data_IF_507016384608
#
_entry.id   IF_507016384608
#
_cell.length_a   1.000
_cell.length_b   1.000
_cell.length_c   1.000
_cell.angle_alpha   90.00
_cell.angle_beta   90.00
_cell.angle_gamma   90.00
#
_symmetry.space_group_name_H-M   'P 1'
#
loop_
_entity.id
_entity.type
_entity.pdbx_description
1 polymer ?
#
# COMPACT_ATOMS: atom_id res chain seq x y z
N UNK A 1 -85.80 -45.39 -7.73
CA UNK A 1 -86.01 -46.18 -6.08
C UNK A 1 -85.54 -44.95 -5.12
N UNK A 2 -86.93 -44.38 -4.66
CA UNK A 2 -86.57 -43.56 -3.52
C UNK A 2 -85.59 -42.72 -3.57
N UNK A 3 -85.32 -41.29 -3.25
CA UNK A 3 -85.99 -40.39 -2.60
C UNK A 3 -85.27 -39.32 -1.81
N UNK A 4 -85.03 -38.29 -1.54
CA UNK A 4 -86.50 -37.42 -1.14
C UNK A 4 -85.90 -36.60 -0.30
N UNK A 5 -85.93 -35.39 -0.03
CA UNK A 5 -86.23 -33.96 0.55
C UNK A 5 -85.02 -33.98 1.62
N UNK A 6 -84.35 -32.39 1.44
CA UNK A 6 -84.97 -31.40 1.88
C UNK A 6 -84.84 -30.94 3.69
N UNK A 7 -84.08 -30.31 3.53
CA UNK A 7 -83.78 -28.88 4.73
C UNK A 7 -82.25 -28.69 4.85
N UNK A 8 -82.26 -26.97 4.98
CA UNK A 8 -83.28 -26.01 4.99
C UNK A 8 -82.33 -24.90 5.63
N UNK A 9 -82.70 -23.06 5.06
CA UNK A 9 -82.26 -21.81 5.83
C UNK A 9 -80.99 -22.13 6.31
N UNK A 10 -80.13 -20.96 5.53
CA UNK A 10 -80.24 -19.28 5.83
C UNK A 10 -79.28 -18.81 6.65
N UNK A 11 -78.81 -17.61 5.92
CA UNK A 11 -77.93 -16.56 7.22
C UNK A 11 -76.77 -16.77 7.68
N UNK A 12 -75.63 -16.04 8.11
CA UNK A 12 -75.58 -14.62 7.56
C UNK A 12 -73.92 -14.28 7.58
N UNK A 13 -73.64 -13.13 6.98
CA UNK A 13 -72.99 -11.70 6.97
C UNK A 13 -71.07 -12.49 7.56
N UNK A 14 -70.19 -11.45 6.20
CA UNK A 14 -69.55 -10.90 6.77
C UNK A 14 -69.27 -10.08 8.05
N UNK A 15 -67.93 -10.50 8.23
CA UNK A 15 -66.93 -9.83 9.27
C UNK A 15 -65.30 -10.45 9.00
N UNK A 16 -64.36 -9.88 8.27
CA UNK A 16 -63.56 -8.90 9.16
C UNK A 16 -62.37 -8.27 8.33
N UNK A 17 -62.86 -6.85 8.17
CA UNK A 17 -60.96 -6.35 8.18
C UNK A 17 -60.21 -6.76 7.15
N UNK A 18 -59.63 -5.47 6.44
CA UNK A 18 -59.30 -4.22 6.28
C UNK A 18 -57.45 -4.12 5.83
N UNK A 19 -57.80 -2.82 4.96
CA UNK A 19 -56.81 -2.75 4.33
C UNK A 19 -55.88 -3.31 3.10
N UNK A 20 -56.21 -2.82 1.82
CA UNK A 20 -55.35 -1.36 1.36
C UNK A 20 -54.30 -1.43 1.23
N UNK A 21 -53.75 -1.60 -0.21
CA UNK A 21 -52.15 -1.41 -1.04
C UNK A 21 -51.20 -1.94 -1.15
N UNK A 22 -50.92 -1.98 -2.41
CA UNK A 22 -49.77 -1.79 -3.01
C UNK A 22 -48.32 -3.42 -2.28
N UNK A 23 -48.34 -4.15 -3.27
CA UNK A 23 -47.68 -4.99 -2.97
C UNK A 23 -46.81 -5.31 -4.06
N UNK A 24 -45.69 -4.33 -5.02
CA UNK A 24 -44.46 -4.69 -5.70
C UNK A 24 -43.60 -3.81 -5.36
N UNK A 25 -42.06 -4.46 -4.99
CA UNK A 25 -41.08 -5.43 -4.51
C UNK A 25 -40.44 -4.79 -3.78
N UNK A 26 -40.54 -5.99 -2.30
CA UNK A 26 -39.17 -5.66 -1.52
C UNK A 26 -38.11 -6.49 -2.09
N UNK A 27 -37.46 -4.75 -2.82
CA UNK A 27 -35.98 -4.90 -3.29
C UNK A 27 -35.57 -3.76 -3.31
N UNK A 28 -35.22 -2.81 -2.21
CA UNK A 28 -34.38 -1.65 -2.30
C UNK A 28 -33.46 -1.21 -0.63
N UNK A 29 -33.61 -2.50 -0.27
CA UNK A 29 -33.07 -2.53 1.42
C UNK A 29 -31.80 -3.93 1.17
N UNK A 30 -30.90 -3.41 0.42
CA UNK A 30 -29.59 -4.02 0.21
C UNK A 30 -28.41 -3.73 -0.13
N UNK A 31 -28.40 -2.23 -0.44
CA UNK A 31 -27.10 -1.37 -0.83
C UNK A 31 -27.12 0.12 0.02
N UNK A 32 -27.63 -0.15 1.12
CA UNK A 32 -27.03 1.13 2.33
C UNK A 32 -25.86 0.42 3.24
N UNK A 33 -25.68 -1.07 2.93
CA UNK A 33 -24.11 -1.75 3.49
C UNK A 33 -22.79 -1.58 3.71
N UNK A 34 -22.44 -1.02 1.87
CA UNK A 34 -21.42 -0.81 1.60
C UNK A 34 -20.48 0.84 1.73
N UNK A 35 -20.86 1.12 3.41
CA UNK A 35 -20.30 2.63 3.52
C UNK A 35 -20.53 2.46 4.89
N UNK A 36 -20.08 1.56 5.84
CA UNK A 36 -19.38 1.80 6.98
C UNK A 36 -18.57 1.01 7.19
N UNK A 37 -17.01 2.10 7.34
CA UNK A 37 -16.00 2.27 7.34
C UNK A 37 -16.25 1.21 8.90
N UNK A 38 -15.81 0.00 9.33
CA UNK A 38 -15.52 -0.47 10.69
C UNK A 38 -14.22 0.48 11.05
N UNK A 39 -14.73 1.23 12.31
CA UNK A 39 -14.12 2.29 13.22
C UNK A 39 -13.32 1.84 14.45
N UNK A 40 -12.36 0.38 13.94
CA UNK A 40 -11.42 0.17 14.15
C UNK A 40 -10.69 1.28 15.33
N UNK A 41 -10.42 1.45 16.15
CA UNK A 41 -9.50 2.32 16.90
C UNK A 41 -8.21 2.29 16.45
N UNK A 42 -7.36 2.18 15.33
CA UNK A 42 -6.31 2.23 14.91
C UNK A 42 -5.79 3.84 15.14
N UNK A 43 -4.92 3.70 15.87
CA UNK A 43 -3.70 4.58 16.60
C UNK A 43 -3.41 5.56 15.09
N UNK A 44 -4.53 7.20 15.39
CA UNK A 44 -3.97 8.07 14.20
C UNK A 44 -3.23 8.13 13.28
N UNK A 45 -4.32 7.00 12.00
CA UNK A 45 -3.49 7.50 11.03
C UNK A 45 -3.40 8.99 10.52
N UNK A 46 -1.57 9.74 10.72
CA UNK A 46 -2.06 10.63 10.24
C UNK A 46 -2.29 10.82 8.21
N UNK A 47 -2.31 11.34 7.81
CA UNK A 47 -2.21 11.66 6.18
C UNK A 47 -1.52 10.23 5.69
N UNK A 48 -1.83 9.63 4.87
CA UNK A 48 -0.96 8.95 3.84
C UNK A 48 -0.74 9.74 3.09
N UNK A 49 0.22 10.72 3.37
CA UNK A 49 1.16 11.39 2.39
C UNK A 49 2.07 10.74 2.25
N UNK A 50 2.84 11.15 0.71
CA UNK A 50 3.63 11.04 0.37
C UNK A 50 5.15 10.45 1.20
N UNK A 51 6.27 9.71 2.07
CA UNK A 51 6.98 9.30 2.58
C UNK A 51 7.86 9.13 1.72
N UNK A 52 9.05 10.63 2.08
CA UNK A 52 10.39 11.07 1.15
C UNK A 52 11.41 10.38 2.32
N UNK A 53 12.17 9.05 1.35
CA UNK A 53 13.11 8.69 2.32
C UNK A 53 14.71 8.83 1.63
N UNK A 54 15.82 9.38 2.08
CA UNK A 54 16.96 9.63 1.69
C UNK A 54 17.93 8.20 2.15
N UNK A 55 19.13 8.21 1.04
CA UNK A 55 20.38 7.60 1.39
C UNK A 55 21.53 8.87 1.26
N UNK A 56 22.26 9.18 1.94
CA UNK A 56 23.47 9.70 2.33
C UNK A 56 24.29 9.44 1.64
N UNK A 57 24.31 8.38 1.96
CA UNK A 57 25.78 7.31 1.48
C UNK A 57 26.85 7.11 2.45
N UNK A 58 28.03 6.42 2.32
CA UNK A 58 28.87 6.41 3.18
C UNK A 58 30.05 7.10 3.62
N UNK A 59 30.12 7.05 5.04
CA UNK A 59 31.59 7.41 5.29
C UNK A 59 32.38 5.84 5.58
N UNK A 60 33.58 5.47 4.78
CA UNK A 60 34.24 4.50 5.04
C UNK A 60 35.78 5.13 4.96
N UNK A 61 36.24 4.33 6.46
CA UNK A 61 37.84 4.67 6.16
C UNK A 61 38.44 3.30 6.07
N UNK A 62 39.35 3.04 6.17
CA UNK A 62 40.75 1.88 6.17
C UNK A 62 39.96 0.67 5.44
N UNK A 63 38.76 0.51 4.55
CA UNK A 63 38.15 -0.30 3.41
C UNK A 63 38.95 -0.11 1.83
N UNK A 64 39.07 -1.34 1.10
CA UNK A 64 39.40 -1.02 0.42
C UNK A 64 38.38 -0.44 -0.80
N UNK A 65 38.96 0.19 -2.03
CA UNK A 65 38.10 0.35 -3.02
C UNK A 65 37.02 -0.71 -3.48
N UNK A 66 37.42 -1.25 -3.83
CA UNK A 66 36.64 -2.90 -4.02
C UNK A 66 35.47 -2.88 -3.62
N UNK A 67 36.01 -3.18 -2.28
CA UNK A 67 34.90 -3.21 -0.95
C UNK A 67 33.74 -2.13 -0.57
N UNK A 68 34.32 -0.86 -0.86
CA UNK A 68 33.43 0.53 -0.68
C UNK A 68 32.12 -0.20 -2.00
N UNK A 69 33.01 -0.12 -3.22
CA UNK A 69 32.06 -0.14 -3.88
C UNK A 69 30.86 -1.15 -3.61
N UNK A 70 31.40 -2.38 -3.34
CA UNK A 70 30.21 -3.66 -2.67
C UNK A 70 29.31 -3.55 -1.76
N UNK A 71 29.83 -2.32 -0.28
CA UNK A 71 28.92 -1.74 0.49
C UNK A 71 28.17 -1.31 -0.08
N UNK A 72 28.68 -0.38 -0.93
CA UNK A 72 27.58 1.30 -1.42
C UNK A 72 26.52 0.29 -2.27
N UNK A 73 26.89 -0.64 -2.85
CA UNK A 73 25.85 -1.17 -3.77
C UNK A 73 24.83 -1.78 -2.96
N UNK A 74 24.93 -2.18 -2.24
CA UNK A 74 24.45 -3.30 -1.54
C UNK A 74 23.41 -2.43 -0.12
N UNK A 75 24.23 -1.64 0.08
CA UNK A 75 23.25 -0.12 1.46
C UNK A 75 22.06 0.99 -0.09
N UNK A 76 22.70 0.83 -0.25
CA UNK A 76 21.95 1.66 -1.91
C UNK A 76 20.19 1.00 -2.36
N UNK A 77 21.18 -0.39 -2.76
CA UNK A 77 19.57 -1.28 -3.07
C UNK A 77 19.08 -2.14 -2.09
N UNK A 78 19.10 -1.78 -0.56
CA UNK A 78 18.62 -1.86 0.53
C UNK A 78 17.74 -0.79 0.79
N UNK A 79 18.01 0.52 0.70
CA UNK A 79 17.16 1.55 0.81
C UNK A 79 16.77 1.93 -0.15
N UNK A 80 16.99 1.41 -1.42
CA UNK A 80 16.08 1.76 -2.52
C UNK A 80 14.72 1.08 -2.69
N UNK A 81 13.41 1.30 -1.78
CA UNK A 81 12.47 0.57 -2.28
C UNK A 81 11.57 1.24 -2.98
N UNK A 82 10.19 0.59 -3.86
CA UNK A 82 9.30 1.10 -4.34
C UNK A 82 7.82 1.39 -3.17
N UNK A 83 8.23 1.61 -2.42
CA UNK A 83 6.73 1.90 -1.50
C UNK A 83 7.19 3.37 -0.45
N UNK A 84 8.33 3.89 -1.34
CA UNK A 84 8.38 5.99 -0.46
C UNK A 84 8.81 6.29 -1.34
N UNK A 85 9.25 7.48 -1.73
CA UNK A 85 9.46 8.21 -2.51
C UNK A 85 11.18 8.16 -2.57
N UNK A 86 12.20 7.42 -2.96
CA UNK A 86 13.56 7.78 -2.62
C UNK A 86 14.57 8.13 -3.05
N UNK A 87 15.28 8.81 -2.71
CA UNK A 87 16.29 10.19 -2.41
C UNK A 87 17.98 9.23 -2.72
N UNK A 88 18.62 9.51 -4.23
CA UNK A 88 20.01 8.73 -3.79
C UNK A 88 21.11 9.89 -3.43
N UNK A 89 22.44 9.04 -2.96
CA UNK A 89 22.82 10.43 -2.48
C UNK A 89 23.25 11.25 -3.77
N UNK A 90 23.35 10.45 -5.14
CA UNK A 90 23.67 11.69 -6.33
C UNK A 90 22.16 12.70 -6.01
N UNK A 91 20.98 12.00 -6.21
CA UNK A 91 20.04 13.20 -6.56
C UNK A 91 20.35 14.32 -5.43
N UNK A 92 20.60 13.85 -4.03
CA UNK A 92 20.82 14.86 -2.50
C UNK A 92 22.19 15.75 -3.31
N UNK A 93 23.22 15.30 -3.48
CA UNK A 93 24.49 15.91 -4.24
C UNK A 93 24.31 16.96 -5.16
N UNK A 94 23.09 17.02 -6.38
CA UNK A 94 23.33 18.21 -7.14
C UNK A 94 22.56 19.72 -6.59
N UNK A 95 21.76 19.16 -5.50
CA UNK A 95 21.36 20.77 -5.11
C UNK A 95 21.76 20.60 -2.98
N UNK A 96 22.18 19.56 -2.75
CA UNK A 96 22.14 19.56 -1.03
C UNK A 96 23.48 19.19 -0.42
N UNK A 97 24.49 19.27 -1.58
CA UNK A 97 26.06 18.42 -1.52
C UNK A 97 26.61 19.10 0.19
N UNK A 98 26.55 20.35 0.36
CA UNK A 98 27.25 21.00 1.89
C UNK A 98 26.62 20.05 2.91
N UNK A 99 25.37 19.54 2.79
CA UNK A 99 24.47 19.03 4.28
C UNK A 99 25.23 17.82 4.01
N UNK A 100 25.21 17.08 3.00
CA UNK A 100 26.32 15.56 2.79
C UNK A 100 27.56 15.11 3.31
N UNK A 101 28.42 16.46 2.78
CA UNK A 101 29.77 16.70 3.38
C UNK A 101 29.76 16.97 5.16
N UNK A 102 28.97 17.55 6.00
CA UNK A 102 28.92 17.73 6.94
C UNK A 102 28.25 16.57 7.81
N UNK A 103 27.52 15.59 6.66
CA UNK A 103 26.71 14.45 7.94
C UNK A 103 28.06 13.12 7.54
N UNK A 104 28.22 13.51 6.45
CA UNK A 104 29.58 12.50 6.43
C UNK A 104 31.03 12.29 7.14
N UNK A 105 31.21 13.73 7.16
CA UNK A 105 32.39 13.94 8.20
C UNK A 105 32.20 13.11 9.59
N UNK A 106 31.22 12.73 10.40
CA UNK A 106 30.78 12.22 11.52
C UNK A 106 31.12 12.73 12.71
N UNK A 107 30.84 13.75 13.05
CA UNK A 107 30.57 14.42 13.98
C UNK A 107 29.78 14.58 15.10
N UNK A 108 29.86 13.44 15.98
CA UNK A 108 28.42 12.65 17.31
C UNK A 108 27.27 14.34 17.69
N UNK A 109 28.59 15.37 17.76
CA UNK A 109 27.55 16.43 18.92
C UNK A 109 26.94 16.83 18.00
N UNK A 110 27.34 17.35 16.47
CA UNK A 110 26.54 18.36 15.39
C UNK A 110 25.61 17.56 14.45
N UNK A 111 25.64 15.91 14.41
CA UNK A 111 24.70 14.95 13.47
C UNK A 111 23.66 14.90 13.38
N UNK A 112 22.83 15.05 14.73
CA UNK A 112 21.25 15.21 14.73
C UNK A 112 20.94 16.30 14.35
N UNK A 113 21.53 17.73 14.53
CA UNK A 113 21.42 18.99 13.75
C UNK A 113 21.70 19.05 12.54
N UNK A 114 22.45 18.42 11.98
CA UNK A 114 23.21 18.27 10.17
C UNK A 114 22.29 17.51 9.83
N UNK A 115 21.45 16.07 10.38
CA UNK A 115 20.07 15.40 9.57
C UNK A 115 18.95 16.18 9.64
N UNK A 116 19.04 17.14 10.46
CA UNK A 116 17.64 17.81 11.11
C UNK A 116 17.66 18.64 9.59
N UNK A 117 18.62 19.46 9.54
CA UNK A 117 18.53 20.79 8.55
C UNK A 117 18.49 20.06 7.00
N UNK A 118 19.30 18.69 6.63
CA UNK A 118 18.73 18.37 5.56
C UNK A 118 17.66 17.78 5.53
N UNK A 119 16.76 17.41 6.41
CA UNK A 119 15.24 16.67 6.17
C UNK A 119 14.46 17.78 5.94
N UNK A 120 14.71 19.00 7.08
CA UNK A 120 14.17 20.22 6.57
C UNK A 120 14.10 20.91 4.89
N UNK A 121 15.52 20.99 4.76
CA UNK A 121 15.79 21.65 3.06
C UNK A 121 15.33 20.54 1.84
N UNK A 122 15.44 19.06 2.25
CA UNK A 122 14.68 18.22 1.20
C UNK A 122 13.59 17.73 1.31
N UNK A 123 12.67 18.02 2.32
CA UNK A 123 11.32 17.78 2.60
C UNK A 123 11.55 16.24 3.06
N UNK A 124 12.36 15.61 3.79
CA UNK A 124 12.67 13.71 3.65
C UNK A 124 11.93 13.86 5.50
N UNK A 125 11.63 12.83 5.34
CA UNK A 125 10.90 11.75 6.38
C UNK A 125 11.85 11.05 7.14
N UNK A 126 12.72 10.16 6.32
CA UNK A 126 13.64 9.52 7.36
C UNK A 126 14.98 9.97 6.12
N UNK A 127 16.16 9.41 7.23
CA UNK A 127 17.64 9.56 6.44
C UNK A 127 18.28 8.52 6.74
N UNK A 128 18.96 8.01 5.77
CA UNK A 128 19.86 7.01 6.26
C UNK A 128 21.13 6.94 5.78
N UNK A 129 22.19 6.88 6.54
CA UNK A 129 23.66 6.59 6.49
C UNK A 129 24.76 6.02 7.05
N UNK A 130 25.55 5.99 6.68
CA UNK A 130 26.08 4.77 7.10
C UNK A 130 27.59 4.81 7.08
N UNK A 131 28.31 4.99 8.69
CA UNK A 131 29.55 4.63 8.86
C UNK A 131 30.29 3.34 9.06
N UNK A 132 31.55 3.08 8.37
CA UNK A 132 32.46 1.74 8.36
C UNK A 132 33.94 2.02 9.05
N UNK A 133 34.79 1.12 9.41
CA UNK A 133 35.94 1.40 9.37
C UNK A 133 36.29 -0.37 9.06
N UNK A 134 37.64 -0.50 8.44
CA UNK A 134 38.37 -1.48 8.45
C UNK A 134 39.30 -2.11 9.68
N UNK A 135 38.81 -2.96 10.78
CA UNK A 135 39.46 -2.87 12.26
C UNK A 135 40.79 -4.46 11.77
N UNK A 136 40.33 -5.01 10.63
CA UNK A 136 41.39 -6.05 10.43
C UNK A 136 42.93 -5.74 10.26
N UNK A 137 43.57 -6.11 11.30
CA UNK A 137 45.27 -6.17 11.02
C UNK A 137 45.66 -7.11 10.19
N UNK A 138 44.58 -8.06 8.91
CA UNK A 138 45.09 -8.84 7.90
C UNK A 138 44.87 -7.85 6.52
N UNK A 139 45.88 -7.61 5.76
CA UNK A 139 45.75 -6.84 4.78
C UNK A 139 44.89 -7.54 3.28
N UNK A 140 45.09 -8.95 3.86
CA UNK A 140 43.79 -9.53 2.80
C UNK A 140 42.85 -10.18 3.43
N UNK A 141 42.45 -9.28 4.51
CA UNK A 141 40.64 -9.85 5.16
C UNK A 141 40.17 -7.94 5.56
N UNK A 142 38.82 -7.81 5.32
CA UNK A 142 38.20 -6.49 5.98
C UNK A 142 36.94 -6.91 7.05
N UNK A 143 37.30 -6.72 8.22
CA UNK A 143 36.68 -6.80 9.41
C UNK A 143 35.72 -5.34 9.52
N UNK A 144 34.46 -5.05 8.79
CA UNK A 144 33.85 -4.07 9.04
C UNK A 144 33.74 -3.68 10.38
N UNK A 145 33.76 -2.36 11.14
CA UNK A 145 33.15 -1.98 12.58
C UNK A 145 32.35 -0.99 12.31
N UNK A 146 31.17 -0.64 12.57
CA UNK A 146 30.77 0.58 12.74
C UNK A 146 29.11 0.61 12.45
N UNK A 147 28.22 1.52 11.61
CA UNK A 147 26.70 1.47 11.88
C UNK A 147 26.16 2.15 10.79
N UNK A 148 24.80 1.21 10.37
CA UNK A 148 24.06 1.50 9.69
C UNK A 148 23.07 2.93 10.66
N UNK A 149 22.87 3.86 10.70
CA UNK A 149 22.33 5.09 10.73
C UNK A 149 20.53 5.30 10.26
N UNK A 150 19.73 5.22 10.94
CA UNK A 150 17.41 6.32 10.42
C UNK A 150 17.79 6.67 11.69
N UNK A 151 17.70 8.22 10.42
CA UNK A 151 16.93 9.52 11.63
C UNK A 151 15.52 9.54 10.84
N UNK A 152 14.56 9.74 11.57
CA UNK A 152 13.53 10.31 11.64
C UNK A 152 13.05 11.58 12.15
N UNK A 153 12.52 11.95 11.27
CA UNK A 153 12.09 13.80 10.87
C UNK A 153 11.49 14.55 11.85
N UNK A 154 10.39 13.54 11.89
CA UNK A 154 8.84 13.89 13.39
C UNK A 154 8.96 13.52 14.22
N UNK A 155 9.99 12.84 15.03
CA UNK A 155 10.51 12.45 16.45
C UNK A 155 11.87 13.33 16.36
N UNK A 156 12.76 13.30 15.73
CA UNK A 156 13.82 13.92 15.50
C UNK A 156 14.51 12.93 16.23
N UNK A 157 14.68 11.81 15.84
CA UNK A 157 15.73 10.56 16.88
C UNK A 157 16.15 9.95 15.74
N UNK A 158 17.57 9.37 16.28
CA UNK A 158 18.16 8.11 15.41
C UNK A 158 18.28 6.94 15.49
N UNK A 159 18.04 5.89 14.85
CA UNK A 159 17.57 4.60 15.28
C UNK A 159 19.13 4.10 14.52
N UNK A 160 19.56 3.06 15.31
CA UNK A 160 21.20 2.81 15.17
C UNK A 160 21.35 1.37 14.75
N UNK A 161 21.62 0.85 13.58
CA UNK A 161 22.37 -0.61 13.83
C UNK A 161 23.68 -1.09 13.46
N UNK A 162 24.31 -1.22 14.45
CA UNK A 162 25.87 -1.90 14.99
C UNK A 162 26.13 -2.75 13.86
N UNK A 163 27.50 -2.91 13.00
CA UNK A 163 28.04 -3.41 12.02
C UNK A 163 29.35 -4.22 12.78
N UNK A 164 29.24 -4.99 13.03
CA UNK A 164 30.65 -5.74 13.70
C UNK A 164 30.78 -7.22 12.83
N UNK A 165 31.46 -7.20 11.40
CA UNK A 165 31.72 -8.70 10.82
C UNK A 165 32.60 -8.29 9.95
N UNK A 166 32.72 -9.63 8.85
CA UNK A 166 33.85 -9.64 7.93
C UNK A 166 32.59 -9.03 6.68
N UNK A 167 33.60 -8.80 5.97
CA UNK A 167 32.50 -8.06 4.89
C UNK A 167 31.97 -9.26 3.98
N UNK A 168 32.23 -10.48 3.77
CA UNK A 168 31.39 -11.41 3.08
C UNK A 168 30.23 -12.11 4.18
N UNK A 169 30.30 -11.33 5.16
CA UNK A 169 28.69 -11.49 6.13
C UNK A 169 27.96 -10.57 5.69
N UNK A 170 28.15 -9.57 5.08
CA UNK A 170 27.73 -8.32 4.94
C UNK A 170 25.90 -9.07 4.66
N UNK A 171 25.87 -9.46 4.12
CA UNK A 171 24.20 -9.82 3.53
C UNK A 171 23.04 -10.28 4.95
N UNK A 172 24.11 -10.55 5.87
CA UNK A 172 23.26 -10.66 7.43
C UNK A 172 22.82 -9.53 7.56
N UNK A 173 24.00 -8.60 8.15
CA UNK A 173 23.14 -7.32 8.17
C UNK A 173 22.24 -6.35 7.61
N UNK A 174 22.44 -6.57 6.56
CA UNK A 174 21.47 -5.80 5.26
C UNK A 174 20.22 -6.53 5.37
N UNK A 175 19.73 -7.83 5.79
CA UNK A 175 18.84 -8.47 5.79
C UNK A 175 18.26 -8.27 7.21
N UNK A 176 18.76 -7.92 8.16
CA UNK A 176 19.00 -7.37 9.90
C UNK A 176 17.97 -5.69 9.91
N UNK A 177 18.81 -5.15 9.18
CA UNK A 177 18.13 -3.48 8.54
C UNK A 177 17.22 -3.75 8.02
N UNK A 178 17.08 -4.42 6.73
CA UNK A 178 15.62 -4.50 6.10
C UNK A 178 14.29 -4.44 7.18
N UNK A 179 14.63 -5.43 8.12
CA UNK A 179 13.52 -6.21 8.78
C UNK A 179 13.15 -4.89 10.17
N UNK A 180 14.72 -4.18 10.38
CA UNK A 180 14.04 -3.52 11.95
C UNK A 180 14.08 -1.83 11.64
N UNK A 181 15.00 -1.40 10.49
CA UNK A 181 14.75 0.09 9.92
C UNK A 181 14.16 0.00 8.42
N UNK A 182 13.60 -0.69 7.86
CA UNK A 182 13.48 -0.01 6.16
C UNK A 182 11.53 -0.95 6.96
N UNK A 183 11.72 -2.06 6.95
CA UNK A 183 10.18 -2.98 6.87
C UNK A 183 9.00 -1.55 8.20
N UNK A 184 9.94 -1.34 8.65
CA UNK A 184 9.37 -0.23 10.22
C UNK A 184 8.37 1.03 9.32
N UNK A 185 9.16 1.30 7.98
CA UNK A 185 8.70 2.53 7.65
C UNK A 185 7.39 2.65 6.91
N UNK A 186 6.82 3.56 7.17
CA UNK A 186 4.84 3.34 6.40
C UNK A 186 4.75 3.39 4.98
N UNK A 187 4.44 2.12 4.83
CA UNK A 187 4.33 2.09 2.80
C UNK A 187 3.58 4.14 2.20
N UNK A 188 4.00 4.51 1.73
CA UNK A 188 3.94 5.42 0.55
C UNK A 188 2.66 4.18 0.14
N UNK A 189 1.36 4.36 0.15
CA UNK A 189 0.88 4.35 -1.08
C UNK A 189 0.84 5.86 -1.49
N UNK A 190 1.56 5.70 -3.14
CA UNK A 190 1.31 6.56 -4.04
C UNK A 190 -0.54 6.69 -4.36
N UNK A 191 -1.24 7.46 -3.35
CA UNK A 191 -2.37 7.70 -3.98
C UNK A 191 -2.52 7.88 -5.14
N UNK A 192 -3.62 6.93 -5.61
CA UNK A 192 -4.01 7.98 -7.44
C UNK A 192 -4.08 9.18 -7.05
N UNK A 193 -3.59 9.77 -7.39
CA UNK A 193 -3.55 11.34 -6.89
C UNK A 193 -3.80 11.99 -8.39
N UNK A 194 -2.85 11.20 -9.32
CA UNK A 194 -2.07 11.92 -10.42
C UNK A 194 -3.56 11.31 -11.51
N UNK A 195 -4.16 10.75 -11.07
CA UNK A 195 -5.48 9.87 -12.32
C UNK A 195 -6.61 9.73 -11.54
N UNK A 196 -6.80 10.55 -10.35
CA UNK A 196 -8.47 10.32 -9.74
C UNK A 196 -9.43 10.82 -10.90
N UNK A 197 -9.31 11.56 -12.11
CA UNK A 197 -9.89 12.52 -12.85
C UNK A 197 -10.07 11.07 -13.97
N UNK A 198 -9.48 9.82 -13.96
CA UNK A 198 -9.06 9.23 -15.35
C UNK A 198 -9.52 7.97 -14.52
N UNK A 199 -10.10 8.13 -13.32
CA UNK A 199 -10.58 6.58 -12.77
C UNK A 199 -12.15 7.03 -12.50
N UNK A 200 -12.58 8.69 -12.06
CA UNK A 200 -13.67 9.19 -12.03
C UNK A 200 -14.25 9.21 -13.37
N UNK A 201 -13.71 9.27 -14.51
CA UNK A 201 -13.77 9.23 -15.40
C UNK A 201 -14.76 8.31 -15.91
N UNK A 202 -13.51 7.38 -15.86
CA UNK A 202 -14.27 5.37 -16.01
C UNK A 202 -14.55 5.24 -15.56
N UNK A 203 -15.13 5.40 -14.20
CA UNK A 203 -16.17 4.88 -13.24
C UNK A 203 -17.79 5.77 -14.01
N UNK A 204 -17.30 6.88 -14.25
CA UNK A 204 -18.58 7.52 -14.71
C UNK A 204 -18.95 6.93 -16.48
N UNK A 205 -17.81 6.63 -17.05
CA UNK A 205 -17.74 6.10 -18.46
C UNK A 205 -19.02 4.41 -17.97
N UNK A 206 -18.35 3.77 -17.28
CA UNK A 206 -18.95 2.61 -16.64
C UNK A 206 -20.59 2.89 -16.54
N UNK A 207 -20.82 3.89 -15.26
CA UNK A 207 -22.09 4.33 -15.00
C UNK A 207 -23.03 4.92 -16.16
N UNK A 208 -22.80 5.72 -17.02
CA UNK A 208 -23.04 6.36 -18.12
C UNK A 208 -24.00 5.36 -19.36
N UNK A 209 -22.63 4.18 -19.31
CA UNK A 209 -22.85 2.56 -20.12
C UNK A 209 -24.17 1.60 -19.30
N UNK A 210 -24.03 1.91 -18.15
CA UNK A 210 -25.04 0.77 -17.29
C UNK A 210 -26.03 1.37 -16.73
N UNK A 211 -26.45 2.69 -17.31
CA UNK A 211 -27.43 3.65 -17.18
C UNK A 211 -28.32 3.85 -18.74
N UNK A 212 -27.43 3.39 -19.45
CA UNK A 212 -28.24 3.10 -21.16
C UNK A 212 -28.55 2.00 -21.19
N UNK A 213 -27.80 1.03 -21.36
CA UNK A 213 -28.18 -0.65 -21.29
C UNK A 213 -28.99 -0.92 -19.94
N UNK A 214 -30.85 -0.78 -20.16
CA UNK A 214 -31.60 -1.92 -19.30
C UNK A 214 -30.92 -3.44 -19.09
N UNK A 215 -30.19 -3.56 -17.59
CA UNK A 215 -29.91 -4.34 -17.23
C UNK A 215 -30.72 -6.31 -17.78
N UNK A 216 -31.40 -6.58 -18.49
CA UNK A 216 -31.39 -7.49 -18.95
C UNK A 216 -30.66 -8.66 -19.48
N UNK A 217 -29.19 -8.34 -20.55
CA UNK A 217 -28.17 -8.73 -20.63
C UNK A 217 -26.69 -9.07 -20.59
N UNK A 218 -26.61 -8.22 -18.92
CA UNK A 218 -25.54 -8.60 -17.97
C UNK A 218 -25.42 -10.09 -17.41
N UNK A 219 -26.93 -10.22 -17.38
CA UNK A 219 -26.98 -11.97 -16.72
C UNK A 219 -26.75 -13.06 -17.45
N UNK A 220 -26.84 -12.50 -18.42
CA UNK A 220 -26.72 -14.07 -19.64
C UNK A 220 -25.13 -14.38 -19.55
N UNK A 221 -24.36 -13.52 -19.15
CA UNK A 221 -22.76 -13.62 -19.66
C UNK A 221 -22.32 -14.00 -17.85
N UNK A 222 -23.11 -13.89 -17.07
CA UNK A 222 -22.78 -14.13 -15.52
C UNK A 222 -22.88 -15.35 -15.14
N UNK A 223 -24.25 -16.44 -15.98
CA UNK A 223 -24.71 -17.45 -15.94
C UNK A 223 -23.66 -18.64 -16.81
N UNK A 224 -22.71 -18.74 -16.09
CA UNK A 224 -21.99 -20.15 -16.80
C UNK A 224 -23.03 -21.64 -16.55
N UNK A 225 -23.29 -21.88 -17.43
CA UNK A 225 -23.76 -23.87 -17.59
C UNK A 225 -25.16 -23.94 -16.85
N UNK A 226 -26.31 -24.21 -17.71
CA UNK A 226 -26.66 -25.53 -17.13
C UNK A 226 -27.33 -25.90 -18.32
N UNK A 227 -27.45 -27.11 -19.00
CA UNK A 227 -27.60 -27.18 -20.62
C UNK A 227 -29.14 -28.43 -20.45
N UNK A 228 -30.10 -28.01 -20.87
CA UNK A 228 -31.10 -29.23 -21.63
C UNK A 228 -32.14 -29.14 -22.31
N UNK A 229 -31.69 -29.32 -23.74
CA UNK A 229 -32.68 -30.08 -24.72
C UNK A 229 -34.00 -29.41 -25.12
N UNK A 230 -34.72 -29.13 -26.17
CA UNK A 230 -35.80 -29.50 -27.07
C UNK A 230 -36.70 -27.61 -27.20
N UNK A 231 -36.23 -27.15 -28.88
CA UNK A 231 -37.08 -27.62 -29.65
C UNK A 231 -36.57 -27.64 -30.89
N UNK A 232 -36.51 -28.18 -32.22
CA UNK A 232 -36.40 -28.39 -33.61
C UNK A 232 -37.06 -27.46 -34.79
N UNK A 233 -36.52 -26.87 -35.44
CA UNK A 233 -37.05 -26.17 -36.55
C UNK A 233 -36.10 -25.46 -37.48
N UNK A 234 -35.38 -26.09 -38.75
CA UNK A 234 -34.22 -25.91 -39.46
C UNK A 234 -35.04 -24.88 -40.55
N UNK A 235 -34.02 -23.62 -41.03
CA UNK A 235 -34.21 -22.53 -41.81
C UNK A 235 -34.53 -22.71 -43.24
N UNK A 236 -35.26 -21.95 -43.47
CA UNK A 236 -35.70 -21.90 -44.72
C UNK A 236 -35.17 -21.01 -45.56
N UNK A 237 -34.31 -21.74 -46.86
CA UNK A 237 -33.39 -21.13 -47.42
C UNK A 237 -33.45 -20.54 -48.85
N UNK A 238 -32.60 -19.71 -49.19
CA UNK A 238 -32.49 -18.90 -50.98
C UNK A 238 -30.88 -19.44 -50.80
#
# INVERSE_FOLDING_TARGET
MFGGRLQGQWITNTKRKLMRYWYKPIAVILSINLVIPQVNVEKSEQKTGLVNVAYVGESMENIPESYQKLVHQKMLSLVNQNYYEFYSPKDLSESHLQYLDQILLYKPDSLINNLSNLALAANLDYIFVTFLDNISDDSKRVMLKGEVLRYQSKSNEIYRYEILSYVEDINLHTQAIKKEMIDTIPHSVHGIGKNRTYILAGIAIILAFALTQSFSDLGKYLSGGDGSDKDTTPPIGN
#
